data_IF_586415382801
#
_entry.id   IF_586415382801
#
_cell.length_a   1.000
_cell.length_b   1.000
_cell.length_c   1.000
_cell.angle_alpha   90.00
_cell.angle_beta   90.00
_cell.angle_gamma   90.00
#
_symmetry.space_group_name_H-M   'P 1'
#
loop_
_entity.id
_entity.type
_entity.pdbx_description
1 polymer ?
#
# COMPACT_ATOMS: atom_id res chain seq x y z
N UNK A 1 25.55 13.38 6.33
CA UNK A 1 26.13 14.58 6.81
C UNK A 1 25.03 15.57 6.03
N UNK A 2 24.84 15.61 4.54
CA UNK A 2 24.14 16.95 4.01
C UNK A 2 23.11 16.93 4.52
N UNK A 3 21.86 16.18 4.05
CA UNK A 3 20.79 15.95 5.11
C UNK A 3 20.15 16.25 6.37
N UNK A 4 21.48 16.28 7.47
CA UNK A 4 21.76 16.58 8.95
C UNK A 4 21.82 18.33 9.08
N UNK A 5 22.61 18.59 8.26
CA UNK A 5 23.16 19.46 8.38
C UNK A 5 21.97 20.70 7.70
N UNK A 6 21.25 20.23 6.77
CA UNK A 6 19.67 20.83 6.49
C UNK A 6 18.79 20.80 7.49
N UNK A 7 18.42 20.16 8.02
CA UNK A 7 17.27 19.67 9.24
C UNK A 7 17.73 20.30 9.82
N UNK A 8 19.17 20.57 10.54
CA UNK A 8 19.44 21.72 11.63
C UNK A 8 19.27 23.10 11.31
N UNK A 9 19.70 23.50 9.90
CA UNK A 9 19.00 24.85 9.79
C UNK A 9 17.45 25.21 9.85
N UNK A 10 16.51 24.51 9.12
CA UNK A 10 15.40 24.20 8.90
C UNK A 10 14.78 24.38 10.06
N UNK A 11 15.05 23.19 11.10
CA UNK A 11 14.47 23.27 12.40
C UNK A 11 14.61 24.64 13.57
N UNK A 12 16.14 25.11 13.39
CA UNK A 12 16.36 26.19 14.16
C UNK A 12 15.21 27.46 13.49
N UNK A 13 15.34 27.69 12.03
CA UNK A 13 14.51 28.84 11.62
C UNK A 13 13.17 28.54 12.02
N UNK A 14 12.43 27.41 11.63
CA UNK A 14 11.19 26.85 12.26
C UNK A 14 11.15 27.48 13.90
N UNK A 15 11.79 26.96 14.63
CA UNK A 15 11.66 27.69 16.19
C UNK A 15 11.93 28.96 16.03
N UNK A 16 12.59 30.09 15.49
CA UNK A 16 12.75 31.83 15.72
C UNK A 16 11.94 31.78 15.05
N UNK A 17 11.23 31.46 13.66
CA UNK A 17 10.12 32.23 12.98
C UNK A 17 8.57 31.60 14.35
N UNK A 18 8.53 30.80 14.69
CA UNK A 18 6.98 30.26 15.62
C UNK A 18 7.58 30.60 17.00
N UNK A 19 8.60 30.80 17.15
CA UNK A 19 9.00 31.28 18.64
C UNK A 19 8.57 29.62 19.48
N UNK A 20 8.72 28.67 19.00
CA UNK A 20 8.49 27.16 19.58
C UNK A 20 9.74 27.52 21.14
N UNK A 21 9.41 26.81 21.92
CA UNK A 21 10.10 26.48 23.02
C UNK A 21 10.97 24.92 22.85
N UNK A 22 12.17 25.11 22.89
CA UNK A 22 13.08 23.93 22.22
C UNK A 22 13.36 23.05 23.80
N UNK A 23 12.07 22.57 24.48
CA UNK A 23 12.51 21.80 25.52
C UNK A 23 11.40 20.49 25.29
N UNK A 24 10.83 19.91 24.72
CA UNK A 24 10.19 19.18 24.65
C UNK A 24 10.55 18.57 22.77
N UNK A 25 10.42 17.31 22.52
CA UNK A 25 11.03 16.68 21.09
C UNK A 25 10.27 15.90 20.83
N UNK A 26 9.06 15.22 19.85
CA UNK A 26 9.37 14.42 19.75
C UNK A 26 9.10 13.77 17.78
N UNK A 27 10.40 12.91 17.65
CA UNK A 27 10.47 12.42 16.58
C UNK A 27 10.05 11.24 16.19
N UNK A 28 8.92 11.07 15.06
CA UNK A 28 8.98 10.05 14.65
C UNK A 28 8.90 9.66 13.00
N UNK A 29 9.50 9.03 12.68
CA UNK A 29 10.31 8.43 11.43
C UNK A 29 9.23 7.52 10.82
N UNK A 30 9.31 7.98 9.33
CA UNK A 30 8.48 7.01 8.81
C UNK A 30 8.23 5.65 8.54
N UNK A 31 7.76 4.65 7.95
CA UNK A 31 7.64 3.06 7.96
C UNK A 31 9.08 3.00 7.41
N UNK A 32 9.85 2.79 8.25
CA UNK A 32 11.27 1.77 8.27
C UNK A 32 11.83 2.20 6.88
N UNK A 33 12.14 3.35 6.43
CA UNK A 33 13.28 3.85 5.69
C UNK A 33 14.78 3.33 5.51
N UNK A 34 15.46 2.60 4.71
CA UNK A 34 16.64 2.52 4.05
C UNK A 34 17.88 3.56 4.77
N UNK A 35 17.92 3.18 6.39
CA UNK A 35 19.14 3.79 6.58
C UNK A 35 19.57 2.92 7.44
N UNK A 36 20.76 2.81 8.24
CA UNK A 36 21.42 1.99 8.94
C UNK A 36 21.15 1.90 9.95
N UNK A 37 20.10 1.45 10.88
CA UNK A 37 18.84 1.71 11.88
C UNK A 37 19.74 2.36 13.21
N UNK A 38 21.19 2.12 13.25
CA UNK A 38 21.43 2.28 15.07
C UNK A 38 22.19 3.75 14.56
N UNK A 39 22.82 4.11 13.95
CA UNK A 39 24.16 5.15 13.74
C UNK A 39 23.30 6.78 13.37
N UNK A 40 21.94 6.58 12.62
CA UNK A 40 21.36 7.67 12.33
C UNK A 40 20.37 8.31 13.35
N UNK A 41 19.87 7.22 13.96
CA UNK A 41 18.49 7.91 15.11
C UNK A 41 19.74 8.26 16.49
N UNK A 42 20.75 7.93 16.53
CA UNK A 42 21.92 8.54 17.40
C UNK A 42 22.10 9.89 17.30
N UNK A 43 22.21 10.36 15.64
CA UNK A 43 22.60 11.43 15.20
C UNK A 43 21.79 12.41 15.15
N UNK A 44 20.80 12.07 15.32
CA UNK A 44 19.23 13.12 15.15
C UNK A 44 19.20 13.22 16.89
N UNK A 45 19.41 12.02 17.85
CA UNK A 45 19.30 12.90 19.21
C UNK A 45 20.74 13.53 19.15
N UNK A 46 21.54 13.53 18.97
CA UNK A 46 23.13 14.63 18.85
C UNK A 46 22.66 16.00 18.51
N UNK A 47 22.04 15.69 16.94
CA UNK A 47 21.47 17.28 16.61
C UNK A 47 20.87 17.92 17.14
N UNK A 48 19.58 17.09 17.91
CA UNK A 48 18.33 17.96 18.61
C UNK A 48 18.84 18.88 19.77
N UNK A 49 19.76 17.44 20.24
CA UNK A 49 20.87 18.47 21.59
C UNK A 49 21.07 20.00 21.43
N UNK A 50 22.02 19.41 19.96
CA UNK A 50 22.59 20.59 19.60
C UNK A 50 21.77 21.59 19.11
N UNK A 51 20.51 21.94 18.88
CA UNK A 51 19.89 22.72 18.86
C UNK A 51 18.76 23.58 20.00
N UNK A 52 19.13 22.38 21.25
CA UNK A 52 18.86 23.22 22.52
C UNK A 52 18.09 22.27 23.00
N UNK A 53 16.90 21.42 22.32
CA UNK A 53 16.00 20.43 23.22
C UNK A 53 16.45 19.50 24.03
N UNK A 54 15.82 19.15 24.79
CA UNK A 54 16.56 18.90 26.31
C UNK A 54 16.17 17.31 26.55
N UNK A 55 14.75 17.60 25.82
CA UNK A 55 13.52 16.77 26.70
C UNK A 55 13.33 15.53 24.84
N UNK A 56 14.02 14.64 24.34
CA UNK A 56 14.02 13.91 23.10
C UNK A 56 13.54 12.32 23.13
N UNK A 57 12.34 12.57 22.60
CA UNK A 57 12.08 11.35 21.97
C UNK A 57 11.67 10.78 20.59
N UNK A 58 12.80 9.76 20.25
CA UNK A 58 12.71 9.15 18.88
C UNK A 58 12.29 7.62 18.69
N UNK A 59 11.70 7.81 17.96
CA UNK A 59 10.78 6.45 17.60
C UNK A 59 10.56 6.39 16.29
N UNK A 60 10.18 4.98 15.61
CA UNK A 60 10.02 4.36 14.51
C UNK A 60 9.02 3.93 14.23
N UNK A 61 8.24 4.21 12.91
CA UNK A 61 6.93 3.42 12.26
C UNK A 61 7.23 2.21 12.02
N UNK A 62 6.41 1.25 11.83
CA UNK A 62 6.89 0.15 11.04
C UNK A 62 6.47 -1.85 12.22
N UNK A 63 7.15 -2.45 11.40
CA UNK A 63 6.95 -3.61 12.24
C UNK A 63 7.90 -4.52 12.93
N UNK A 64 9.49 -3.74 12.65
CA UNK A 64 10.83 -4.35 12.95
C UNK A 64 10.69 -4.26 14.97
N UNK A 65 12.02 -4.58 15.36
CA UNK A 65 12.08 -4.82 16.78
C UNK A 65 12.63 -3.15 17.24
N UNK A 66 11.51 -2.47 17.67
CA UNK A 66 11.62 -1.51 18.76
C UNK A 66 11.07 -0.24 17.96
N UNK A 67 10.55 -1.05 16.75
CA UNK A 67 8.90 0.00 16.00
C UNK A 67 7.96 -0.05 16.84
N UNK A 68 7.11 1.18 16.72
CA UNK A 68 5.97 1.46 17.79
C UNK A 68 5.00 1.07 16.81
N UNK A 69 4.83 0.74 15.65
CA UNK A 69 3.93 0.18 14.85
C UNK A 69 3.51 1.38 13.75
N UNK A 70 2.09 1.28 13.02
CA UNK A 70 1.62 2.45 12.41
C UNK A 70 1.09 2.96 12.42
N UNK A 71 0.40 4.04 11.61
CA UNK A 71 -0.51 5.21 12.19
C UNK A 71 -1.73 4.97 11.32
N UNK A 72 -2.66 4.70 12.05
CA UNK A 72 -4.11 3.95 11.64
C UNK A 72 -4.57 5.14 11.23
N UNK A 73 -5.35 5.31 10.14
CA UNK A 73 -7.07 6.07 9.70
C UNK A 73 -7.34 6.27 11.32
N UNK A 74 -7.76 7.64 11.28
CA UNK A 74 -8.52 7.43 12.45
C UNK A 74 -10.30 7.39 12.34
N UNK A 75 -10.95 6.98 13.25
CA UNK A 75 -12.26 6.29 13.44
C UNK A 75 -13.46 7.22 13.13
N UNK A 76 -13.18 8.18 12.83
CA UNK A 76 -14.22 9.21 12.35
C UNK A 76 -14.20 9.40 10.85
N UNK A 77 -12.65 9.19 10.60
CA UNK A 77 -12.51 9.18 8.78
C UNK A 77 -13.19 7.87 8.09
N UNK A 78 -13.02 7.25 9.19
CA UNK A 78 -13.45 5.34 8.87
C UNK A 78 -14.77 5.66 8.60
N UNK A 79 -15.65 6.10 9.83
CA UNK A 79 -17.36 6.02 9.63
C UNK A 79 -17.59 6.74 8.68
N UNK A 80 -16.95 8.02 8.12
CA UNK A 80 -17.37 8.91 7.43
C UNK A 80 -17.24 8.04 6.06
N UNK A 81 -16.16 7.32 5.78
CA UNK A 81 -16.16 6.59 4.53
C UNK A 81 -16.88 5.37 4.36
N UNK A 82 -17.45 4.97 5.50
CA UNK A 82 -18.32 3.62 5.33
C UNK A 82 -19.63 4.32 5.32
N UNK A 83 -19.89 5.41 5.60
CA UNK A 83 -21.74 6.03 5.96
C UNK A 83 -21.61 6.29 4.27
N UNK A 84 -20.50 7.33 3.57
CA UNK A 84 -20.60 7.28 2.43
C UNK A 84 -20.75 6.70 1.40
N UNK A 85 -19.55 5.15 1.60
CA UNK A 85 -20.28 3.72 0.90
C UNK A 85 -21.63 3.68 0.36
N UNK A 86 -22.24 3.34 1.72
CA UNK A 86 -23.91 2.77 2.26
C UNK A 86 -24.14 3.80 1.32
N UNK A 87 -24.35 4.96 1.85
CA UNK A 87 -25.24 6.03 1.17
C UNK A 87 -24.68 6.38 -0.32
N UNK A 88 -23.84 6.48 -1.20
CA UNK A 88 -23.41 6.82 -1.92
C UNK A 88 -23.15 5.74 -3.36
N UNK A 89 -22.80 4.87 -3.39
CA UNK A 89 -22.15 3.72 -3.83
C UNK A 89 -23.32 2.58 -4.23
N UNK A 90 -24.10 2.38 -2.52
CA UNK A 90 -25.72 1.32 -2.86
C UNK A 90 -26.16 2.20 -4.31
N UNK A 91 -26.46 3.34 -4.21
CA UNK A 91 -27.26 4.54 -5.22
C UNK A 91 -26.70 3.99 -6.82
N UNK A 92 -25.63 4.29 -6.82
CA UNK A 92 -24.89 4.02 -8.31
C UNK A 92 -24.80 2.36 -8.43
N UNK A 93 -25.16 1.18 -7.33
CA UNK A 93 -25.53 0.10 -7.60
C UNK A 93 -26.74 -0.03 -8.10
N UNK A 94 -27.80 0.64 -7.52
CA UNK A 94 -28.83 0.29 -7.57
C UNK A 94 -29.29 1.49 -8.51
N UNK A 95 -29.02 2.36 -9.13
CA UNK A 95 -29.41 3.18 -10.32
C UNK A 95 -28.97 2.50 -11.75
N UNK A 96 -30.17 2.09 -12.50
CA UNK A 96 -30.38 1.57 -13.73
C UNK A 96 -29.53 1.85 -14.60
N UNK A 97 -28.36 2.62 -14.33
CA UNK A 97 -27.19 3.26 -15.40
C UNK A 97 -26.05 2.53 -14.96
N UNK A 98 -26.05 1.37 -15.33
CA UNK A 98 -24.45 -0.19 -16.00
C UNK A 98 -23.44 0.63 -15.85
N UNK A 99 -22.60 0.07 -14.44
CA UNK A 99 -21.11 0.21 -14.22
C UNK A 99 -20.93 -1.06 -14.13
N UNK A 100 -20.97 -1.01 -12.45
CA UNK A 100 -20.83 -1.84 -11.69
C UNK A 100 -21.44 -3.13 -11.18
N UNK A 101 -21.32 -3.99 -11.38
CA UNK A 101 -22.48 -5.03 -10.84
C UNK A 101 -22.09 -5.45 -9.66
N UNK A 102 -22.95 -5.50 -8.58
CA UNK A 102 -22.79 -6.14 -7.47
C UNK A 102 -22.18 -7.78 -7.11
N UNK A 103 -22.76 -8.32 -8.50
CA UNK A 103 -22.27 -9.83 -8.53
C UNK A 103 -20.68 -9.78 -9.48
N UNK A 104 -19.91 -9.01 -8.93
CA UNK A 104 -18.63 -8.91 -9.34
C UNK A 104 -17.62 -8.65 -8.38
N UNK A 105 -16.19 -9.30 -8.51
CA UNK A 105 -15.23 -9.55 -7.51
C UNK A 105 -14.41 -7.98 -8.00
N UNK A 106 -14.49 -7.31 -6.78
CA UNK A 106 -13.56 -6.00 -6.75
C UNK A 106 -12.10 -5.90 -6.55
N UNK A 107 -10.95 -5.04 -7.18
CA UNK A 107 -10.23 -5.22 -6.58
C UNK A 107 -9.48 -3.45 -6.96
N UNK A 108 -8.67 -3.19 -5.93
CA UNK A 108 -8.16 -2.26 -6.01
C UNK A 108 -6.79 -1.74 -5.67
N UNK A 109 -5.89 -1.02 -6.84
CA UNK A 109 -4.43 -1.11 -6.58
C UNK A 109 -4.01 0.53 -6.69
N UNK A 110 -2.60 1.13 -6.04
CA UNK A 110 -2.68 2.45 -5.37
C UNK A 110 -1.15 2.11 -6.37
N UNK A 111 -0.41 2.56 -7.00
CA UNK A 111 0.92 2.39 -7.52
C UNK A 111 1.46 3.49 -7.54
N UNK A 112 2.93 3.78 -7.12
CA UNK A 112 3.12 5.03 -6.86
C UNK A 112 4.87 4.93 -7.18
N UNK A 113 5.31 3.47 -7.88
CA UNK A 113 6.83 3.77 -8.20
C UNK A 113 7.01 3.84 -9.74
N UNK A 114 7.89 3.92 -10.04
CA UNK A 114 8.36 3.62 -11.71
C UNK A 114 7.84 2.28 -12.31
N UNK A 115 7.86 1.03 -11.24
CA UNK A 115 7.46 -0.43 -12.04
C UNK A 115 6.36 -0.69 -11.87
N UNK A 116 5.64 0.48 -12.12
CA UNK A 116 3.66 0.64 -12.09
C UNK A 116 3.33 -0.49 -13.07
N UNK A 117 4.74 -0.85 -14.56
CA UNK A 117 3.83 -2.14 -15.53
C UNK A 117 4.21 -3.24 -14.62
N UNK A 118 5.45 -3.73 -14.26
CA UNK A 118 5.49 -5.04 -13.35
C UNK A 118 4.21 -5.15 -12.11
N UNK A 119 4.16 -3.95 -11.31
CA UNK A 119 3.48 -3.85 -10.36
C UNK A 119 1.88 -4.41 -11.08
N UNK A 120 1.39 -3.79 -11.99
CA UNK A 120 0.30 -4.33 -12.63
C UNK A 120 0.23 -5.16 -13.16
N UNK A 121 1.45 -6.07 -13.46
CA UNK A 121 1.09 -7.58 -14.16
C UNK A 121 1.04 -8.32 -13.33
N UNK A 122 1.51 -8.19 -11.93
CA UNK A 122 1.85 -9.15 -11.04
C UNK A 122 0.68 -8.72 -10.29
N UNK A 123 -0.10 -7.77 -9.75
CA UNK A 123 -0.83 -7.55 -9.49
C UNK A 123 -2.26 -8.94 -9.71
N UNK A 124 -2.49 -8.36 -11.51
CA UNK A 124 -3.35 -8.74 -11.77
C UNK A 124 -3.15 -10.41 -11.84
N UNK A 125 -2.03 -10.66 -12.84
CA UNK A 125 -1.95 -12.01 -12.77
C UNK A 125 -2.10 -13.26 -11.11
N UNK A 126 -1.43 -12.38 -10.32
CA UNK A 126 -1.58 -13.53 -9.56
C UNK A 126 -3.06 -13.13 -8.41
N UNK A 127 -3.84 -11.90 -8.60
CA UNK A 127 -4.89 -12.04 -7.79
C UNK A 127 -6.10 -12.99 -9.04
N UNK A 128 -5.42 -12.93 -10.19
CA UNK A 128 -6.67 -14.13 -11.28
C UNK A 128 -6.33 -15.03 -10.59
N UNK A 129 -5.27 -15.66 -10.27
CA UNK A 129 -4.93 -17.07 -10.23
C UNK A 129 -5.27 -17.38 -8.51
N UNK A 130 -5.43 -16.46 -7.96
CA UNK A 130 -5.97 -16.55 -6.39
C UNK A 130 -7.67 -16.58 -6.11
N UNK A 131 -7.88 -16.02 -7.30
CA UNK A 131 -9.51 -16.40 -7.29
C UNK A 131 -9.91 -16.91 -8.46
N UNK A 132 -9.54 -18.23 -9.00
CA UNK A 132 -9.50 -19.05 -10.15
C UNK A 132 -10.83 -19.87 -9.64
N UNK A 133 -11.39 -19.92 -8.18
CA UNK A 133 -12.18 -20.42 -8.23
C UNK A 133 -13.44 -19.94 -8.03
N UNK A 134 -13.62 -18.67 -7.50
CA UNK A 134 -14.83 -17.79 -7.63
C UNK A 134 -15.13 -17.47 -9.10
N UNK A 135 -16.11 -17.89 -9.44
CA UNK A 135 -16.95 -17.45 -10.95
C UNK A 135 -17.44 -16.50 -11.38
N UNK A 136 -17.87 -15.37 -10.36
CA UNK A 136 -18.17 -13.77 -10.75
C UNK A 136 -17.42 -13.48 -11.94
N UNK A 137 -17.01 -12.17 -12.36
CA UNK A 137 -16.35 -11.64 -13.49
C UNK A 137 -15.32 -10.70 -12.44
N UNK A 138 -14.56 -10.42 -12.71
CA UNK A 138 -13.21 -9.36 -11.94
C UNK A 138 -12.95 -8.21 -12.56
N UNK A 139 -13.30 -6.96 -11.53
CA UNK A 139 -12.88 -5.35 -12.21
C UNK A 139 -11.69 -5.07 -11.30
N UNK A 140 -10.70 -4.77 -11.87
CA UNK A 140 -8.95 -3.88 -11.50
C UNK A 140 -9.29 -2.42 -11.82
N UNK A 141 -9.37 -1.92 -10.59
CA UNK A 141 -9.16 -0.21 -10.57
C UNK A 141 -7.81 0.52 -10.03
N UNK A 142 -7.01 0.79 -10.65
CA UNK A 142 -5.75 0.91 -10.70
C UNK A 142 -5.51 2.25 -10.76
N UNK A 143 -4.43 3.06 -10.09
CA UNK A 143 -4.42 4.58 -9.94
C UNK A 143 -3.08 4.22 -9.61
N UNK A 144 -1.85 4.94 -11.06
CA UNK A 144 -0.93 4.45 -11.39
C UNK A 144 -0.20 5.82 -11.27
N UNK A 145 0.38 6.20 -10.22
CA UNK A 145 1.27 7.86 -10.11
C UNK A 145 1.95 8.24 -11.03
N UNK A 146 2.61 7.42 -11.48
CA UNK A 146 4.17 7.52 -12.72
C UNK A 146 3.38 7.26 -13.99
N UNK A 147 2.20 6.91 -14.12
CA UNK A 147 1.40 6.59 -15.61
C UNK A 147 1.59 7.88 -16.48
N UNK A 148 2.67 8.14 -17.34
CA UNK A 148 2.92 9.30 -18.21
C UNK A 148 1.95 8.92 -19.59
N UNK A 149 1.28 9.56 -20.44
CA UNK A 149 0.40 9.57 -21.49
C UNK A 149 1.18 8.83 -22.31
N UNK A 150 3.13 9.15 -22.42
CA UNK A 150 3.58 8.52 -23.63
C UNK A 150 4.17 7.29 -23.32
N UNK A 151 3.74 6.55 -22.00
CA UNK A 151 3.41 5.32 -21.22
C UNK A 151 2.69 4.39 -21.66
N UNK A 152 1.84 4.74 -21.65
CA UNK A 152 0.25 4.11 -21.92
C UNK A 152 0.26 2.65 -22.83
N UNK A 153 1.13 2.96 -23.85
CA UNK A 153 1.22 1.68 -24.85
C UNK A 153 2.50 0.82 -24.40
N UNK A 154 3.14 1.09 -23.59
CA UNK A 154 4.06 0.28 -22.29
C UNK A 154 3.50 -0.24 -22.19
N UNK A 155 2.70 0.30 -20.61
CA UNK A 155 2.05 -0.20 -19.70
C UNK A 155 0.67 -1.45 -20.54
N UNK A 156 -0.13 -0.89 -21.35
CA UNK A 156 -0.84 -1.90 -21.78
C UNK A 156 -0.72 -2.96 -22.45
N UNK A 157 0.29 -2.75 -23.48
CA UNK A 157 1.07 -4.30 -24.30
C UNK A 157 1.68 -4.76 -23.01
N UNK A 158 2.11 -3.99 -21.56
CA UNK A 158 3.03 -5.12 -20.70
C UNK A 158 1.56 -5.86 -19.76
N UNK A 159 0.36 -5.68 -19.61
CA UNK A 159 -0.71 -6.38 -18.99
C UNK A 159 -1.28 -7.49 -20.42
N UNK A 160 -1.23 -7.23 -21.20
CA UNK A 160 -1.79 -8.01 -22.78
C UNK A 160 -0.54 -9.13 -22.34
N UNK A 161 0.44 -8.67 -22.80
CA UNK A 161 1.47 -10.10 -22.86
C UNK A 161 1.16 -10.67 -21.20
N UNK A 162 1.38 -10.39 -20.18
CA UNK A 162 1.16 -11.01 -19.15
C UNK A 162 -0.06 -12.10 -19.28
N UNK A 163 -1.10 -11.64 -19.59
CA UNK A 163 -2.83 -12.18 -19.82
C UNK A 163 -2.89 -13.50 -20.84
N UNK A 164 -2.10 -13.30 -21.87
CA UNK A 164 -1.48 -13.79 -23.01
C UNK A 164 -0.09 -15.02 -22.48
N UNK A 165 0.46 -15.24 -21.16
CA UNK A 165 1.60 -15.99 -21.33
C UNK A 165 0.96 -17.32 -20.92
N UNK A 166 1.30 -18.25 -21.61
CA UNK A 166 1.24 -19.82 -21.47
C UNK A 166 2.55 -20.72 -21.78
N UNK A 167 2.92 -21.47 -20.84
CA UNK A 167 3.65 -22.53 -20.36
C UNK A 167 3.50 -23.81 -19.49
N UNK A 168 4.12 -24.20 -19.38
CA UNK A 168 4.32 -25.36 -18.02
C UNK A 168 3.56 -24.85 -17.14
N UNK A 169 4.09 -23.77 -16.55
CA UNK A 169 3.57 -23.16 -14.98
C UNK A 169 2.20 -22.12 -15.28
N UNK A 170 2.06 -21.58 -16.32
CA UNK A 170 1.06 -20.61 -16.34
C UNK A 170 0.08 -20.66 -17.23
N UNK A 171 -0.87 -20.53 -17.44
CA UNK A 171 -2.01 -20.24 -18.52
C UNK A 171 -3.05 -19.13 -17.72
N UNK A 172 -2.91 -18.10 -18.26
CA UNK A 172 -3.23 -16.89 -17.69
C UNK A 172 -4.77 -16.93 -18.42
N UNK A 173 -4.41 -17.26 -19.87
CA UNK A 173 -5.46 -16.90 -20.67
C UNK A 173 -7.00 -18.01 -20.45
N UNK A 174 -6.72 -18.77 -20.01
CA UNK A 174 -7.62 -20.02 -19.58
C UNK A 174 -8.95 -19.11 -18.09
N UNK A 175 -8.22 -18.21 -17.64
CA UNK A 175 -9.10 -17.61 -16.28
C UNK A 175 -10.00 -16.68 -16.71
N UNK A 176 -9.88 -16.37 -18.14
CA UNK A 176 -10.83 -15.10 -18.27
C UNK A 176 -11.60 -15.23 -19.95
N UNK A 177 -12.65 -15.37 -20.42
CA UNK A 177 -13.42 -15.05 -21.21
C UNK A 177 -12.79 -13.87 -22.64
N UNK A 178 -12.96 -13.03 -21.62
CA UNK A 178 -13.05 -11.44 -22.29
C UNK A 178 -12.05 -10.54 -21.17
N UNK A 179 -11.36 -9.89 -21.71
CA UNK A 179 -10.35 -8.73 -21.16
C UNK A 179 -10.60 -7.84 -21.53
N UNK A 180 -10.91 -6.36 -20.55
CA UNK A 180 -10.84 -5.24 -21.28
C UNK A 180 -10.08 -4.25 -20.44
N UNK A 181 -9.18 -3.38 -21.03
CA UNK A 181 -8.11 -2.47 -20.39
C UNK A 181 -8.64 -1.31 -20.79
N UNK A 182 -9.09 -0.72 -20.33
CA UNK A 182 -9.36 0.86 -20.14
C UNK A 182 -8.46 1.79 -19.60
N UNK A 183 -7.83 2.47 -20.08
CA UNK A 183 -7.42 3.50 -19.28
C UNK A 183 -7.68 5.18 -19.48
N UNK A 184 -8.34 5.69 -18.66
CA UNK A 184 -8.88 6.87 -18.49
C UNK A 184 -8.00 8.12 -18.00
N UNK A 185 -8.09 9.09 -19.16
CA UNK A 185 -7.11 10.09 -18.54
C UNK A 185 -7.87 11.12 -17.21
N UNK A 186 -7.17 11.21 -16.10
CA UNK A 186 -8.31 11.61 -14.64
C UNK A 186 -8.78 12.82 -15.04
N UNK A 187 -8.18 13.81 -15.95
CA UNK A 187 -8.50 15.17 -15.94
C UNK A 187 -9.52 15.79 -16.33
N UNK A 188 -9.64 15.33 -17.66
CA UNK A 188 -10.91 15.14 -18.91
C UNK A 188 -11.86 14.25 -18.30
N UNK A 189 -11.67 12.91 -17.56
CA UNK A 189 -12.56 11.79 -17.63
C UNK A 189 -12.47 11.01 -18.56
N UNK A 190 -11.99 11.35 -20.13
CA UNK A 190 -12.24 10.39 -21.00
C UNK A 190 -11.07 9.25 -21.43
N UNK A 191 -12.06 8.45 -22.04
CA UNK A 191 -10.98 7.01 -22.48
C UNK A 191 -9.67 7.73 -23.56
N UNK A 192 -8.24 7.36 -22.60
CA UNK A 192 -7.03 7.46 -23.68
C UNK A 192 -7.62 6.57 -24.76
N UNK A 193 -7.30 5.32 -24.16
CA UNK A 193 -7.10 4.02 -24.63
C UNK A 193 -8.42 2.80 -24.71
N UNK A 194 -8.39 1.98 -25.18
CA UNK A 194 -9.41 0.88 -24.85
C UNK A 194 -8.82 -0.38 -25.55
N UNK A 195 -8.40 -1.83 -25.12
CA UNK A 195 -7.73 -2.93 -25.58
C UNK A 195 -8.56 -3.69 -25.18
N UNK A 196 -9.31 -5.02 -26.03
CA UNK A 196 -9.98 -6.04 -25.89
C UNK A 196 -9.20 -7.37 -26.40
N UNK A 197 -9.62 -8.49 -25.56
CA UNK A 197 -9.00 -9.64 -25.94
C UNK A 197 -9.65 -10.74 -25.60
N UNK A 198 -10.05 -11.68 -25.83
CA UNK A 198 -10.29 -12.98 -25.51
C UNK A 198 -9.56 -14.32 -25.09
N UNK A 199 -9.78 -14.87 -23.82
CA UNK A 199 -9.54 -16.03 -23.38
C UNK A 199 -10.08 -17.01 -23.71
N UNK A 200 -10.13 -18.13 -23.15
CA UNK A 200 -10.67 -19.50 -23.13
C UNK A 200 -11.69 -20.01 -21.65
N UNK A 201 -11.26 -19.25 -20.65
CA UNK A 201 -11.83 -19.18 -19.53
C UNK A 201 -13.45 -18.70 -19.71
N UNK A 202 -14.16 -18.33 -19.01
CA UNK A 202 -15.72 -18.04 -18.21
C UNK A 202 -15.38 -16.71 -18.16
N UNK A 203 -14.92 -16.51 -17.19
CA UNK A 203 -15.13 -14.96 -16.49
C UNK A 203 -14.63 -13.37 -17.34
N UNK A 204 -15.52 -12.28 -17.14
CA UNK A 204 -14.91 -10.93 -17.83
C UNK A 204 -13.82 -10.33 -16.99
N UNK A 205 -13.33 -9.82 -17.59
CA UNK A 205 -11.95 -9.02 -16.57
C UNK A 205 -12.33 -7.69 -17.04
N UNK A 206 -12.51 -6.54 -16.21
CA UNK A 206 -12.33 -5.10 -17.10
C UNK A 206 -10.95 -4.66 -16.11
N UNK A 207 -9.86 -3.87 -16.76
CA UNK A 207 -9.13 -3.49 -15.75
C UNK A 207 -9.24 -2.03 -15.94
N UNK A 208 -9.32 -1.06 -15.37
CA UNK A 208 -9.52 0.38 -15.55
C UNK A 208 -8.32 1.03 -14.79
N UNK A 209 -7.61 2.06 -16.08
CA UNK A 209 -6.40 2.72 -14.62
C UNK A 209 -6.55 3.84 -15.27
N UNK A 210 -6.07 4.74 -14.52
CA UNK A 210 -5.92 5.79 -14.68
C UNK A 210 -4.68 6.41 -13.92
N UNK A 211 -4.00 7.54 -13.91
CA UNK A 211 -2.44 8.41 -13.20
C UNK A 211 -2.88 8.80 -11.87
N UNK A 212 -4.23 8.95 -11.08
CA UNK A 212 -4.39 9.32 -10.04
C UNK A 212 -6.18 9.08 -9.93
N UNK A 213 -6.53 8.75 -8.84
CA UNK A 213 -7.85 8.79 -8.32
C UNK A 213 -7.87 9.64 -7.10
N UNK A 214 -9.28 10.52 -7.33
CA UNK A 214 -9.90 11.53 -6.20
C UNK A 214 -9.80 10.35 -4.54
N UNK A 215 -9.06 11.21 -3.34
CA UNK A 215 -8.91 10.63 -2.31
C UNK A 215 -10.62 9.20 -1.65
N UNK A 216 -11.36 10.44 -1.94
CA UNK A 216 -13.03 9.87 -1.44
C UNK A 216 -13.57 8.71 -2.33
N UNK A 217 -13.19 9.08 -4.02
CA UNK A 217 -13.17 7.66 -4.75
C UNK A 217 -12.44 6.27 -4.28
N UNK A 218 -11.50 7.03 -4.23
CA UNK A 218 -10.23 5.59 -3.65
C UNK A 218 -11.03 4.84 -2.73
N UNK A 219 -10.88 5.62 -1.29
CA UNK A 219 -11.59 4.99 -0.25
C UNK A 219 -12.50 4.41 -0.19
N UNK A 220 -13.96 5.05 -1.30
CA UNK A 220 -14.93 3.84 -1.54
C UNK A 220 -14.95 2.54 -2.19
N UNK A 221 -13.94 2.55 -3.66
CA UNK A 221 -13.13 1.28 -3.96
C UNK A 221 -12.88 0.93 -2.94
N UNK A 222 -11.70 0.99 -1.89
CA UNK A 222 -11.22 0.26 -0.99
C UNK A 222 -12.01 -0.26 -0.15
N UNK A 223 -13.07 0.14 0.48
CA UNK A 223 -14.30 -0.40 1.15
C UNK A 223 -14.68 -2.25 0.20
N UNK A 224 -14.96 -1.06 -1.00
CA UNK A 224 -15.64 -2.31 -2.00
C UNK A 224 -14.53 -3.65 -2.18
N UNK A 225 -13.31 -3.01 -2.78
CA UNK A 225 -12.37 -4.50 -3.07
C UNK A 225 -12.18 -5.66 -2.17
N UNK A 226 -12.01 -6.51 -2.95
CA UNK A 226 -11.68 -7.79 -2.03
C UNK A 226 -10.27 -8.30 -1.75
N UNK A 227 -9.50 -7.63 -2.03
CA UNK A 227 -8.22 -7.44 -2.09
C UNK A 227 -7.58 -5.96 -2.63
N UNK A 228 -6.29 -5.57 -2.65
CA UNK A 228 -5.88 -4.56 -3.51
C UNK A 228 -4.34 -4.49 -3.25
N UNK A 229 -3.90 -3.48 -3.66
CA UNK A 229 -2.49 -3.35 -3.94
C UNK A 229 -2.15 -1.59 -3.14
N UNK A 230 -1.06 -1.83 -2.46
CA UNK A 230 -0.94 -0.33 -1.60
C UNK A 230 0.68 -0.28 -1.93
N UNK A 231 0.79 1.03 -1.37
CA UNK A 231 2.38 2.10 -2.10
C UNK A 231 2.68 2.83 -0.54
N UNK A 232 3.68 2.78 -0.30
CA UNK A 232 4.46 3.65 0.49
C UNK A 232 3.57 3.61 2.08
N UNK A 233 3.95 4.73 2.67
CA UNK A 233 3.28 4.63 4.37
C UNK A 233 1.63 4.79 4.54
N UNK A 234 0.64 5.92 3.54
CA UNK A 234 -0.22 6.65 3.93
C UNK A 234 -1.48 5.31 3.37
N UNK A 235 -0.77 4.75 2.06
CA UNK A 235 -1.98 4.19 1.30
C UNK A 235 -2.26 2.48 1.93
N UNK A 236 -0.53 1.99 2.86
CA UNK A 236 -0.67 1.01 3.66
C UNK A 236 -1.15 1.20 5.01
N UNK A 237 -1.56 2.37 5.34
CA UNK A 237 -1.79 2.53 6.56
C UNK A 237 -3.42 2.83 6.58
N UNK A 238 -3.92 3.01 5.58
CA UNK A 238 -5.18 3.14 4.97
C UNK A 238 -6.15 1.72 4.81
N UNK A 239 -5.24 0.86 4.21
CA UNK A 239 -5.57 -0.78 3.52
C UNK A 239 -5.89 -1.00 5.11
N UNK A 240 -4.57 -1.86 6.02
CA UNK A 240 -4.71 -2.00 7.29
C UNK A 240 -5.61 -1.64 7.96
N UNK A 241 -6.06 -0.48 7.82
CA UNK A 241 -6.85 0.26 9.21
C UNK A 241 -8.09 -0.12 8.61
N UNK A 242 -8.85 -0.58 7.07
CA UNK A 242 -9.85 -0.71 6.50
C UNK A 242 -10.21 -2.08 6.69
N UNK A 243 -9.04 -2.58 6.02
CA UNK A 243 -8.82 -4.47 5.72
C UNK A 243 -8.19 -5.04 6.47
N UNK A 244 -7.84 -4.53 7.74
CA UNK A 244 -7.25 -5.02 8.33
C UNK A 244 -6.24 -6.63 7.85
N UNK A 245 -5.52 -6.46 6.72
CA UNK A 245 -5.30 -7.89 6.09
C UNK A 245 -3.62 -6.65 5.35
N UNK A 246 -3.04 -7.59 4.92
CA UNK A 246 -1.75 -7.04 4.22
C UNK A 246 -2.21 -7.32 2.61
N UNK A 247 -1.81 -5.69 2.00
CA UNK A 247 -2.47 -6.00 0.88
C UNK A 247 -1.05 -6.56 -0.16
N UNK A 248 -1.34 -6.41 -1.45
CA UNK A 248 -0.12 -6.69 -2.41
C UNK A 248 0.83 -5.62 -1.92
N UNK A 249 2.26 -5.34 -2.42
CA UNK A 249 2.58 -4.01 -1.96
C UNK A 249 3.67 -3.77 -2.97
N UNK A 250 3.38 -2.42 -3.53
CA UNK A 250 4.35 -2.07 -4.52
C UNK A 250 5.77 -0.97 -3.63
N UNK A 251 6.58 -2.01 -3.59
CA UNK A 251 7.80 -1.09 -2.21
C UNK A 251 8.48 -0.84 -3.22
N UNK A 252 8.52 0.86 -3.34
CA UNK A 252 9.71 1.28 -3.40
C UNK A 252 11.32 1.09 -2.80
N UNK A 253 12.52 1.35 -3.07
CA UNK A 253 13.44 0.93 -2.47
C UNK A 253 13.46 1.02 -0.98
N UNK A 254 13.23 2.48 -0.55
CA UNK A 254 13.47 3.25 0.53
C UNK A 254 12.61 1.87 1.73
N UNK A 255 11.82 1.02 1.24
CA UNK A 255 10.84 0.45 1.45
C UNK A 255 11.31 -1.07 2.14
N UNK A 256 12.41 -1.53 1.57
CA UNK A 256 12.85 -2.67 2.14
C UNK A 256 13.05 -3.21 3.08
N UNK A 257 13.14 -2.58 4.20
CA UNK A 257 13.32 -2.57 5.76
C UNK A 257 11.80 -3.18 6.51
N UNK A 258 10.95 -2.48 5.59
CA UNK A 258 9.44 -2.91 6.19
C UNK A 258 8.99 -4.28 5.74
N UNK A 259 9.57 -4.50 4.33
CA UNK A 259 9.06 -5.72 3.72
C UNK A 259 10.20 -6.60 4.60
N UNK A 260 11.23 -6.97 5.15
CA UNK A 260 12.02 -7.45 5.51
C UNK A 260 11.65 -7.81 6.96
N UNK A 261 11.17 -6.65 7.53
CA UNK A 261 10.30 -7.38 8.76
C UNK A 261 8.75 -8.13 8.93
N UNK A 262 8.13 -7.85 7.64
CA UNK A 262 6.97 -8.35 7.33
C UNK A 262 7.16 -9.78 7.10
N UNK A 263 7.96 -10.20 6.07
CA UNK A 263 8.69 -11.26 5.88
C UNK A 263 9.16 -12.20 7.20
N UNK A 264 9.89 -11.53 7.86
CA UNK A 264 10.50 -11.84 9.00
C UNK A 264 9.29 -11.87 10.57
N UNK A 265 8.01 -11.70 10.38
CA UNK A 265 6.97 -11.93 11.10
C UNK A 265 6.51 -13.17 10.87
N UNK A 266 5.92 -13.14 9.26
CA UNK A 266 5.85 -14.70 8.75
C UNK A 266 6.27 -15.90 8.79
N UNK A 267 7.48 -15.55 8.73
CA UNK A 267 8.14 -16.89 8.91
C UNK A 267 8.94 -17.60 7.55
N UNK A 268 9.17 -18.94 8.05
CA UNK A 268 9.40 -19.55 6.50
C UNK A 268 8.25 -20.05 5.93
N UNK A 269 7.04 -20.40 6.68
CA UNK A 269 5.87 -20.92 6.37
C UNK A 269 5.16 -20.30 5.72
N UNK A 270 5.37 -18.75 5.20
CA UNK A 270 4.85 -17.33 4.37
C UNK A 270 5.29 -16.97 3.72
N UNK A 271 7.31 -17.43 3.18
CA UNK A 271 7.78 -16.39 2.68
C UNK A 271 7.61 -16.55 1.25
N UNK A 272 6.98 -17.52 0.70
CA UNK A 272 6.88 -17.76 -0.58
C UNK A 272 5.55 -16.96 -1.17
N UNK A 273 4.36 -17.09 -0.10
CA UNK A 273 3.03 -16.01 -0.35
C UNK A 273 3.54 -14.59 -0.36
N UNK A 274 3.93 -14.33 1.16
CA UNK A 274 4.59 -12.77 0.34
C UNK A 274 5.78 -12.44 -0.43
N UNK A 275 6.13 -13.23 -1.23
CA UNK A 275 7.06 -12.67 -2.55
C UNK A 275 6.28 -12.69 -3.65
N UNK A 276 5.03 -13.46 -3.64
CA UNK A 276 4.17 -13.00 -4.40
C UNK A 276 3.39 -11.78 -4.28
N UNK A 277 3.51 -11.41 -3.50
CA UNK A 277 2.31 -9.85 -2.46
C UNK A 277 3.53 -9.24 -3.09
N UNK A 278 4.91 -9.24 -2.93
CA UNK A 278 5.77 -7.67 -2.95
C UNK A 278 6.10 -8.03 -4.35
N UNK A 279 6.19 -6.67 -5.00
CA UNK A 279 6.80 -6.46 -6.23
C UNK A 279 7.40 -4.78 -6.20
N UNK A 280 8.35 -4.29 -6.68
CA UNK A 280 9.04 -3.27 -6.68
C UNK A 280 10.92 -3.34 -7.16
N UNK A 281 11.38 -2.42 -6.30
CA UNK A 281 13.09 -2.87 -6.44
C UNK A 281 14.03 -2.95 -5.38
N UNK A 282 15.11 -3.71 -5.71
CA UNK A 282 16.19 -3.59 -4.55
C UNK A 282 16.49 -2.65 -4.27
N UNK A 283 16.71 -2.28 -3.11
CA UNK A 283 18.04 -0.94 -2.70
C UNK A 283 19.30 -0.96 -3.62
N UNK A 284 19.22 -0.06 -3.91
CA UNK A 284 21.10 0.15 -4.78
C UNK A 284 21.38 -0.48 -6.10
N UNK A 285 20.72 -1.50 -6.01
CA UNK A 285 20.98 -2.00 -7.20
C UNK A 285 19.84 -2.22 -8.62
N UNK A 286 18.89 -0.90 -8.36
CA UNK A 286 17.66 -1.33 -8.97
C UNK A 286 16.60 -2.21 -9.60
N UNK A 287 17.45 -3.85 -9.15
CA UNK A 287 16.60 -4.41 -9.70
C UNK A 287 15.41 -4.97 -9.34
N UNK A 288 14.74 -4.98 -10.26
CA UNK A 288 13.09 -5.41 -10.10
C UNK A 288 13.06 -6.67 -9.48
N UNK A 289 11.95 -6.94 -8.32
CA UNK A 289 11.65 -7.90 -7.64
C UNK A 289 10.12 -8.14 -8.23
N UNK A 290 10.30 -9.19 -8.31
CA UNK A 290 8.35 -9.62 -8.71
C UNK A 290 8.34 -11.59 -8.73
N UNK A 291 7.56 -11.60 -8.23
CA UNK A 291 6.87 -13.38 -8.36
C UNK A 291 5.81 -13.45 -8.55
N UNK A 292 5.97 -14.41 -9.93
CA UNK A 292 4.06 -14.52 -10.56
C UNK A 292 4.01 -15.93 -9.60
N UNK A 293 2.34 -16.15 -9.92
CA UNK A 293 2.04 -17.03 -8.72
C UNK A 293 1.07 -18.39 -10.31
N UNK A 294 1.72 -19.32 -10.58
CA UNK A 294 1.38 -20.44 -10.80
C UNK A 294 -0.13 -20.66 -11.00
N UNK A 295 -1.15 -20.10 -12.16
CA UNK A 295 -2.55 -21.23 -12.35
C UNK A 295 -2.62 -22.74 -12.81
N UNK A 296 -1.42 -23.51 -12.99
CA UNK A 296 -1.92 -24.32 -13.34
C UNK A 296 -1.01 -25.55 -12.80
N UNK A 297 -0.08 -25.11 -11.77
CA UNK A 297 0.64 -26.08 -10.44
C UNK A 297 0.30 -25.37 -9.38
N UNK A 298 -0.99 -24.82 -8.91
CA UNK A 298 -1.41 -24.55 -7.51
C UNK A 298 -1.04 -24.97 -6.71
N UNK A 299 0.00 -24.19 -5.44
CA UNK A 299 -0.17 -24.17 -4.50
C UNK A 299 -0.91 -23.30 -3.70
N UNK A 300 -2.41 -23.69 -3.56
CA UNK A 300 -2.99 -23.64 -2.61
C UNK A 300 -2.64 -23.34 -1.32
N UNK A 301 -2.86 -22.40 -0.32
CA UNK A 301 -2.63 -22.34 0.96
C UNK A 301 -3.03 -23.19 1.68
N UNK A 302 -2.31 -24.22 2.43
CA UNK A 302 -2.45 -25.12 3.03
C UNK A 302 -3.34 -24.79 4.26
N UNK A 303 -4.24 -25.14 4.83
CA UNK A 303 -4.84 -24.74 5.79
C UNK A 303 -4.32 -24.11 6.92
N UNK A 304 -2.95 -24.48 7.39
CA UNK A 304 -2.57 -24.14 8.27
C UNK A 304 -1.58 -23.10 7.85
N UNK A 305 -1.13 -22.89 6.52
CA UNK A 305 -0.31 -21.78 5.72
C UNK A 305 -1.47 -20.41 6.00
N UNK A 306 -3.19 -20.98 5.80
CA UNK A 306 -4.10 -20.28 5.97
C UNK A 306 -4.49 -19.51 7.55
N UNK A 307 -4.00 -20.40 8.53
CA UNK A 307 -3.89 -19.60 9.95
C UNK A 307 -2.86 -18.61 10.44
N UNK A 308 -1.68 -18.99 9.74
CA UNK A 308 -0.73 -18.39 10.05
C UNK A 308 -0.99 -17.31 9.05
N UNK A 309 -1.37 -16.82 7.53
CA UNK A 309 -1.68 -15.41 7.31
C UNK A 309 -2.62 -14.76 7.88
N UNK A 310 -3.69 -15.27 8.54
CA UNK A 310 -4.73 -14.83 9.40
C UNK A 310 -3.90 -13.83 11.03
N UNK A 311 -2.87 -15.09 11.28
CA UNK A 311 -2.71 -14.76 12.24
C UNK A 311 -1.58 -13.21 11.99
N UNK A 312 -0.67 -13.23 11.23
CA UNK A 312 0.21 -12.19 10.60
C UNK A 312 -0.58 -10.82 10.42
N UNK A 313 -1.64 -11.05 9.86
CA UNK A 313 -2.68 -10.08 9.34
C UNK A 313 -3.32 -9.47 10.81
N UNK A 314 -3.84 -10.28 11.97
CA UNK A 314 -4.49 -9.66 12.91
C UNK A 314 -3.17 -9.34 13.72
N UNK A 315 -1.86 -9.60 13.60
CA UNK A 315 -0.26 -9.16 14.43
C UNK A 315 -0.65 -7.54 13.51
N UNK A 316 0.07 -7.89 12.34
CA UNK A 316 0.57 -6.19 11.78
C UNK A 316 -0.93 -4.98 11.99
N UNK A 317 -2.32 -5.84 11.94
CA UNK A 317 -3.34 -4.60 11.88
C UNK A 317 -2.98 -4.21 13.07
N UNK A 318 -2.85 -4.55 14.21
CA UNK A 318 -3.48 -4.65 15.89
C UNK A 318 -2.09 -3.61 16.32
N UNK A 319 -1.15 -3.59 15.33
CA UNK A 319 0.35 -2.79 15.64
C UNK A 319 0.35 -1.69 15.40
N UNK A 320 -0.96 -0.91 16.27
CA UNK A 320 -0.79 0.91 15.97
C UNK A 320 0.04 1.75 17.23
N UNK A 321 0.28 2.59 16.28
CA UNK A 321 1.45 4.04 16.84
C UNK A 321 0.47 4.84 17.55
N UNK A 322 -0.95 4.80 17.48
CA UNK A 322 -1.43 6.15 18.23
C UNK A 322 -1.60 5.99 19.28
N UNK A 323 -1.68 5.10 19.67
CA UNK A 323 -2.11 4.81 21.64
C UNK A 323 -0.67 5.18 22.31
N UNK A 324 0.28 4.81 21.63
CA UNK A 324 1.68 4.95 22.11
C UNK A 324 1.95 6.33 22.02
N UNK A 325 1.40 7.45 20.86
CA UNK A 325 2.12 8.76 20.54
C UNK A 325 1.07 9.40 21.93
N UNK A 326 -0.26 9.46 21.41
CA UNK A 326 -1.32 9.69 23.08
C UNK A 326 -0.17 9.88 24.25
N UNK A 327 0.10 8.78 24.41
CA UNK A 327 0.53 8.41 26.03
C UNK A 327 1.56 9.48 26.14
N UNK A 328 2.92 9.02 24.75
CA UNK A 328 3.47 10.33 24.86
C UNK A 328 3.73 11.65 24.83
N UNK A 329 2.49 11.98 24.43
CA UNK A 329 2.56 13.46 24.21
C UNK A 329 1.56 13.88 25.87
N UNK A 330 0.83 13.00 26.18
CA UNK A 330 -0.22 13.21 27.55
C UNK A 330 1.15 12.94 29.08
N UNK A 331 2.10 11.93 28.80
CA UNK A 331 3.18 12.32 30.36
C UNK A 331 3.72 13.64 29.90
N UNK A 332 4.12 14.01 28.64
CA UNK A 332 5.11 15.73 28.59
C UNK A 332 4.17 16.92 28.85
N UNK A 333 2.83 16.69 27.95
CA UNK A 333 1.89 17.91 28.99
C UNK A 333 1.89 17.68 30.72
N UNK A 334 1.68 16.57 31.09
CA UNK A 334 1.27 16.28 32.87
C UNK A 334 2.90 16.87 33.59
N UNK A 335 3.72 16.76 33.00
CA UNK A 335 4.98 17.62 33.34
C UNK A 335 4.96 18.94 33.24
N UNK A 336 4.62 19.81 32.02
CA UNK A 336 4.48 20.72 32.05
C UNK A 336 4.07 21.42 33.03
N UNK A 337 2.03 20.88 33.29
CA UNK A 337 1.19 20.75 34.71
C UNK A 337 2.14 20.61 35.88
N UNK A 338 3.40 20.45 36.08
CA UNK A 338 3.64 19.87 37.44
C UNK A 338 4.95 20.68 37.51
N UNK A 339 5.44 21.62 36.83
CA UNK A 339 6.43 22.37 36.62
C UNK A 339 6.18 24.05 37.12
N UNK A 340 4.43 24.42 37.35
CA UNK A 340 4.54 25.46 37.91
C UNK A 340 4.42 26.32 36.64
N UNK A 341 3.77 27.19 36.01
CA UNK A 341 2.92 28.35 35.24
C UNK A 341 1.54 28.26 36.38
#
# INVERSE_FOLDING_TARGET
MLKQAFWKKHLKKICEEFKFQKDDIILIEEMDLLYSNSQELNNYNDMLKKIGFTNISINKLGFDSGSIGYIPTDERTINEIKSRFEGELINLFDSYNVTLSRDNSYHLAYISSDTYVTGSQVFIANTLSEIVEDERSATFIMSLRELHTSRITVLTNGIENILKTKNEEFDYASLFSKATITVINSDSGNIERQNIFTGSGTKKIKIIITNKLPKNIYDDFLILADTGMASGDQSLSDYLTIKGKFPYYDMQPWKAPLVKSIKKLGGRDLEKHLDNRITGRKPFTGEIISSLKSNITQQTLTPEQLTKVNELDKIISSNTAEKYICELIKSRMKNIKSTGF
#
